data_IF_471734987090
#
_entry.id   IF_471734987090
#
_cell.length_a   1.000
_cell.length_b   1.000
_cell.length_c   1.000
_cell.angle_alpha   90.00
_cell.angle_beta   90.00
_cell.angle_gamma   90.00
#
_symmetry.space_group_name_H-M   'P 1'
#
loop_
_entity.id
_entity.type
_entity.pdbx_description
1 polymer ?
#
# COMPACT_ATOMS: atom_id res chain seq x y z
N UNK A 1 1.68 -21.04 -17.68
CA UNK A 1 1.27 -20.25 -16.61
C UNK A 1 0.73 -19.04 -16.59
N UNK A 2 0.01 -18.63 -15.32
CA UNK A 2 -0.92 -17.45 -15.76
C UNK A 2 -0.35 -16.39 -14.84
N UNK A 3 -0.77 -14.80 -15.12
CA UNK A 3 -0.03 -14.04 -14.83
C UNK A 3 0.26 -13.94 -13.29
N UNK A 4 -0.64 -14.55 -12.17
CA UNK A 4 -0.30 -14.48 -10.94
C UNK A 4 1.48 -15.57 -10.50
N UNK A 5 1.01 -16.57 -11.33
CA UNK A 5 2.53 -17.82 -11.00
C UNK A 5 3.39 -16.76 -11.94
N UNK A 6 3.53 -16.17 -13.06
CA UNK A 6 4.55 -15.56 -13.73
C UNK A 6 5.18 -14.28 -12.12
N UNK A 7 4.38 -13.33 -11.92
CA UNK A 7 4.38 -12.69 -10.92
C UNK A 7 5.16 -13.18 -9.69
N UNK A 8 4.41 -14.05 -8.92
CA UNK A 8 5.28 -15.06 -8.21
C UNK A 8 6.39 -15.22 -8.20
N UNK A 9 6.79 -15.97 -9.14
CA UNK A 9 8.34 -16.40 -9.55
C UNK A 9 9.26 -15.43 -9.89
N UNK A 10 8.53 -14.28 -10.36
CA UNK A 10 8.93 -12.92 -10.36
C UNK A 10 9.56 -12.33 -9.07
N UNK A 11 8.57 -12.23 -8.13
CA UNK A 11 8.95 -12.01 -6.54
C UNK A 11 9.79 -12.57 -5.91
N UNK A 12 9.62 -14.08 -6.19
CA UNK A 12 10.88 -15.10 -5.35
C UNK A 12 11.93 -14.59 -5.48
N UNK A 13 11.99 -14.35 -6.76
CA UNK A 13 13.40 -14.41 -8.07
C UNK A 13 14.02 -13.05 -7.29
N UNK A 14 13.35 -11.59 -7.39
CA UNK A 14 14.22 -10.33 -6.61
C UNK A 14 13.76 -10.08 -4.66
N UNK A 15 13.29 -11.10 -4.36
CA UNK A 15 12.87 -10.72 -2.74
C UNK A 15 13.96 -10.11 -2.12
N UNK A 16 14.99 -11.03 -2.20
CA UNK A 16 16.32 -10.32 -1.15
C UNK A 16 16.99 -9.05 -1.76
N UNK A 17 17.16 -8.71 -2.49
CA UNK A 17 17.26 -7.27 -3.58
C UNK A 17 16.12 -6.22 -3.39
N UNK A 18 15.06 -6.94 -2.98
CA UNK A 18 13.86 -6.02 -3.06
C UNK A 18 13.92 -6.04 -1.54
N UNK A 19 13.98 -6.51 -0.44
CA UNK A 19 14.40 -6.78 0.77
C UNK A 19 15.34 -5.78 1.07
N UNK A 20 16.94 -6.12 1.01
CA UNK A 20 17.91 -5.23 1.00
C UNK A 20 17.45 -3.56 0.66
N UNK A 21 16.77 -3.43 -0.94
CA UNK A 21 16.26 -2.13 -1.05
C UNK A 21 15.45 -1.06 -0.01
N UNK A 22 14.50 -2.01 0.60
CA UNK A 22 13.72 -1.49 1.57
C UNK A 22 14.26 -1.33 2.40
N UNK A 23 15.82 -1.61 3.23
CA UNK A 23 16.42 -1.03 3.98
C UNK A 23 17.56 0.15 4.04
N UNK A 24 17.55 0.91 2.89
CA UNK A 24 18.30 1.75 3.22
C UNK A 24 18.13 2.84 3.71
N UNK A 25 19.11 3.46 4.25
CA UNK A 25 18.32 4.57 5.40
C UNK A 25 17.49 5.91 4.97
N UNK A 26 17.93 6.17 3.59
CA UNK A 26 17.03 7.25 2.62
C UNK A 26 15.83 6.81 3.17
N UNK A 27 15.35 5.95 2.04
CA UNK A 27 14.25 5.20 1.91
C UNK A 27 13.47 4.74 3.47
N UNK A 28 13.87 4.04 4.59
CA UNK A 28 13.40 4.09 5.53
C UNK A 28 13.33 5.68 6.24
N UNK A 29 13.57 6.87 6.19
CA UNK A 29 13.30 8.34 6.94
C UNK A 29 12.33 8.56 6.17
N UNK A 30 12.29 8.23 4.54
CA UNK A 30 10.71 8.77 4.05
C UNK A 30 9.88 8.28 4.05
N UNK A 31 9.93 7.25 3.96
CA UNK A 31 8.69 5.93 4.74
C UNK A 31 8.01 6.75 6.04
N UNK A 32 9.37 6.84 6.84
CA UNK A 32 8.55 7.41 8.56
C UNK A 32 7.85 8.75 8.24
N UNK A 33 8.44 9.75 7.50
CA UNK A 33 8.14 10.60 7.38
C UNK A 33 6.49 10.72 6.40
N UNK A 34 6.25 9.85 5.53
CA UNK A 34 5.29 10.14 4.79
C UNK A 34 4.23 9.39 5.17
N UNK A 35 4.27 8.52 6.22
CA UNK A 35 3.42 7.99 7.47
C UNK A 35 3.46 8.59 8.54
N UNK A 36 4.08 9.32 8.95
CA UNK A 36 4.08 9.99 9.80
C UNK A 36 3.13 11.52 9.42
N UNK A 37 2.55 12.14 8.73
CA UNK A 37 2.56 13.15 7.84
C UNK A 37 0.89 12.32 7.44
N UNK A 38 0.67 11.04 7.27
CA UNK A 38 -0.63 10.57 7.20
C UNK A 38 -1.30 10.41 8.36
N UNK A 39 -0.69 9.81 9.44
CA UNK A 39 -1.30 9.64 10.66
C UNK A 39 -1.09 10.89 11.92
N UNK A 40 -0.85 12.30 11.07
CA UNK A 40 -1.34 13.27 11.27
C UNK A 40 -2.71 13.98 11.60
N UNK A 41 -3.37 13.15 10.45
CA UNK A 41 -5.01 12.81 10.33
C UNK A 41 -5.78 11.82 10.68
N UNK A 42 -5.00 11.19 11.46
CA UNK A 42 -5.65 9.70 12.03
C UNK A 42 -7.11 10.20 12.89
N UNK A 43 -8.44 9.74 12.28
CA UNK A 43 -9.32 10.07 12.91
C UNK A 43 -9.72 8.91 13.61
N UNK A 44 -9.25 7.88 13.75
CA UNK A 44 -9.52 7.08 14.42
C UNK A 44 -9.23 6.49 15.84
N UNK A 45 -9.55 5.78 16.78
CA UNK A 45 -9.25 5.41 18.07
C UNK A 45 -7.78 5.00 17.87
N UNK A 46 -6.93 5.04 19.28
CA UNK A 46 -5.59 4.99 19.26
C UNK A 46 -5.86 4.20 20.32
N UNK A 47 -5.93 2.69 20.12
CA UNK A 47 -5.85 1.94 21.52
C UNK A 47 -5.03 0.69 21.28
N UNK A 48 -4.44 -0.41 22.11
CA UNK A 48 -3.60 -1.53 22.25
C UNK A 48 -4.37 -2.69 21.49
N UNK A 49 -5.10 -2.60 21.05
CA UNK A 49 -6.74 -3.98 20.98
C UNK A 49 -7.21 -3.85 19.78
N UNK A 50 -6.35 -2.94 18.75
CA UNK A 50 -7.04 -2.84 17.18
C UNK A 50 -6.38 -4.49 16.87
N UNK A 51 -7.28 -5.09 16.14
CA UNK A 51 -6.97 -5.49 14.75
C UNK A 51 -6.96 -5.57 13.94
N UNK A 52 -5.62 -5.61 13.65
CA UNK A 52 -5.43 -5.31 11.96
C UNK A 52 -4.86 -6.38 10.76
N UNK A 53 -5.50 -6.59 9.89
CA UNK A 53 -5.09 -7.37 8.08
C UNK A 53 -4.04 -6.29 7.73
N UNK A 54 -3.13 -7.19 7.17
CA UNK A 54 -2.40 -6.33 5.79
C UNK A 54 -2.62 -7.96 4.67
N UNK A 55 -2.89 -7.19 3.63
CA UNK A 55 -3.21 -7.69 2.83
C UNK A 55 -1.92 -7.72 1.46
N UNK A 56 -1.30 -8.95 1.14
CA UNK A 56 0.11 -8.63 0.31
C UNK A 56 1.40 -8.43 0.90
N UNK A 57 1.47 -8.91 2.27
CA UNK A 57 2.16 -7.77 3.55
C UNK A 57 3.38 -7.50 2.92
N UNK A 58 3.65 -8.48 2.06
CA UNK A 58 5.44 -8.16 1.93
C UNK A 58 6.25 -8.91 3.07
N UNK A 59 7.35 -7.81 3.33
CA UNK A 59 8.43 -7.92 4.48
C UNK A 59 7.33 -7.70 6.12
N UNK A 60 6.10 -7.16 5.91
CA UNK A 60 5.26 -7.08 6.96
C UNK A 60 5.48 -5.46 7.49
N UNK A 61 5.73 -4.79 7.08
CA UNK A 61 5.82 -3.27 7.15
C UNK A 61 4.68 -2.56 7.64
N UNK A 62 3.26 -3.31 7.81
CA UNK A 62 2.39 -2.61 8.01
C UNK A 62 2.40 -2.53 9.50
N UNK A 63 2.55 -3.79 9.83
CA UNK A 63 2.93 -3.70 11.79
C UNK A 63 3.31 -2.43 12.19
N UNK A 64 4.62 -2.07 11.63
CA UNK A 64 5.57 -1.22 12.68
C UNK A 64 5.27 0.71 11.91
N UNK A 65 4.44 0.34 10.45
CA UNK A 65 3.55 1.48 10.06
C UNK A 65 2.45 1.63 11.33
N UNK A 66 1.73 1.08 11.71
CA UNK A 66 0.93 1.29 12.27
C UNK A 66 1.29 1.68 13.69
N UNK A 67 1.90 0.53 14.31
CA UNK A 67 2.07 0.55 15.81
C UNK A 67 3.14 2.45 16.16
N UNK A 68 4.04 2.72 15.06
CA UNK A 68 4.47 3.79 15.10
C UNK A 68 3.73 5.24 14.34
N UNK A 69 2.45 4.71 13.93
CA UNK A 69 1.47 5.99 13.32
C UNK A 69 0.53 6.41 14.82
N UNK A 70 -0.15 4.94 15.37
CA UNK A 70 -0.78 5.36 16.46
C UNK A 70 -0.38 5.30 17.81
N UNK A 71 1.02 4.81 18.12
CA UNK A 71 1.78 4.96 19.46
C UNK A 71 0.92 4.22 19.97
N UNK A 72 0.73 2.87 19.50
CA UNK A 72 0.29 1.63 20.67
C UNK A 72 0.37 0.32 20.10
N UNK A 73 0.79 -0.77 20.78
CA UNK A 73 0.63 -1.94 19.80
C UNK A 73 -0.66 -2.33 19.29
N UNK A 74 -0.39 -3.51 18.58
CA UNK A 74 -2.23 -4.03 17.75
C UNK A 74 -1.73 -5.62 17.52
N UNK A 75 -3.09 -5.98 17.65
CA UNK A 75 -3.19 -7.57 17.21
C UNK A 75 -2.92 -7.57 15.35
N UNK A 76 -1.90 -8.01 15.27
CA UNK A 76 -1.20 -8.27 13.41
C UNK A 76 -1.07 -9.44 12.49
N UNK A 77 -1.77 -9.35 12.15
CA UNK A 77 -2.48 -10.55 10.84
C UNK A 77 -2.04 -10.37 9.17
N UNK A 78 -0.95 -10.94 8.82
CA UNK A 78 -0.57 -10.59 7.84
C UNK A 78 -0.75 -11.66 6.36
N UNK A 79 -0.43 -11.39 5.15
CA UNK A 79 -0.74 -12.67 4.27
C UNK A 79 0.09 -12.50 3.21
N UNK A 80 1.18 -13.21 2.59
CA UNK A 80 1.17 -13.10 0.82
C UNK A 80 1.30 -14.17 0.20
N UNK A 81 1.32 -14.08 -0.80
CA UNK A 81 1.33 -15.42 -2.15
C UNK A 81 2.94 -15.67 -2.04
N UNK A 82 3.79 -15.18 -1.98
CA UNK A 82 5.22 -15.64 -2.10
C UNK A 82 5.13 -16.61 -0.69
N UNK A 83 5.92 -17.99 -0.75
CA UNK A 83 6.24 -19.21 -0.01
C UNK A 83 7.38 -18.17 0.69
N UNK A 84 8.31 -17.64 -0.68
CA UNK A 84 9.57 -17.41 0.31
C UNK A 84 9.59 -16.21 0.90
N UNK A 85 8.61 -15.15 0.83
CA UNK A 85 8.51 -14.35 1.54
C UNK A 85 7.52 -14.58 2.94
N UNK A 86 7.08 -15.28 3.26
CA UNK A 86 6.57 -16.14 4.07
C UNK A 86 7.54 -16.83 4.81
N UNK A 87 8.27 -17.57 4.17
CA UNK A 87 9.46 -18.48 5.30
C UNK A 87 10.37 -17.37 5.88
N UNK A 88 10.67 -16.78 4.89
CA UNK A 88 11.48 -15.30 5.49
C UNK A 88 11.09 -14.56 6.72
N UNK A 89 9.47 -14.16 6.39
CA UNK A 89 9.34 -13.54 7.74
C UNK A 89 8.74 -14.72 8.94
N UNK A 90 8.53 -15.99 8.78
CA UNK A 90 8.66 -16.99 9.66
C UNK A 90 10.12 -16.72 10.76
N UNK A 91 11.16 -17.04 9.65
CA UNK A 91 12.51 -17.00 10.40
C UNK A 91 12.89 -15.95 10.92
N UNK A 92 12.66 -14.75 10.72
CA UNK A 92 13.17 -13.33 11.04
C UNK A 92 12.09 -12.39 11.81
N UNK A 93 11.24 -12.84 12.15
CA UNK A 93 9.32 -12.03 12.41
C UNK A 93 8.97 -13.33 12.82
N UNK A 94 9.28 -14.03 14.12
CA UNK A 94 8.47 -15.43 14.16
C UNK A 94 7.32 -15.29 14.86
N UNK A 95 7.21 -14.18 15.40
CA UNK A 95 5.81 -13.43 16.55
C UNK A 95 4.66 -12.90 15.72
N UNK A 96 4.98 -12.43 14.73
CA UNK A 96 4.03 -12.62 13.23
C UNK A 96 3.18 -13.57 12.97
N UNK A 97 1.76 -13.40 12.61
CA UNK A 97 0.97 -14.38 12.35
C UNK A 97 0.81 -13.83 10.92
N UNK A 98 1.02 -14.73 10.00
CA UNK A 98 1.56 -14.24 8.77
C UNK A 98 1.20 -15.81 8.17
N UNK A 99 0.16 -16.00 7.13
CA UNK A 99 0.03 -16.92 6.34
C UNK A 99 0.54 -16.76 4.69
N UNK A 100 0.79 -17.91 4.02
CA UNK A 100 0.75 -18.05 2.70
C UNK A 100 -0.59 -18.27 1.98
N UNK A 101 -1.16 -17.19 1.39
CA UNK A 101 -2.47 -16.48 0.76
C UNK A 101 -2.70 -15.85 -0.68
N UNK A 102 -3.49 -16.15 -1.89
CA UNK A 102 -3.73 -15.66 -3.13
C UNK A 102 -4.80 -14.65 -2.71
N UNK A 103 -4.50 -13.28 -2.31
CA UNK A 103 -5.58 -12.09 -2.20
C UNK A 103 -7.06 -12.28 -3.13
N UNK A 104 -6.35 -13.00 -4.52
CA UNK A 104 -7.79 -12.86 -4.98
C UNK A 104 -8.92 -13.89 -5.20
N UNK A 105 -8.52 -15.08 -3.87
CA UNK A 105 -9.36 -16.08 -3.30
C UNK A 105 -9.22 -15.88 -1.94
N UNK A 106 -8.92 -14.77 -1.18
CA UNK A 106 -9.07 -14.32 0.08
C UNK A 106 -10.48 -14.29 0.79
N UNK A 107 -11.10 -15.19 1.58
CA UNK A 107 -12.08 -15.37 2.28
C UNK A 107 -11.40 -15.17 3.95
N UNK A 108 -12.10 -13.98 4.25
CA UNK A 108 -12.15 -13.60 5.70
C UNK A 108 -12.60 -14.35 6.52
N UNK A 109 -11.72 -14.69 7.62
CA UNK A 109 -12.32 -15.85 9.15
C UNK A 109 -12.67 -14.82 10.08
N UNK A 110 -12.53 -13.68 9.88
CA UNK A 110 -12.56 -12.96 11.36
C UNK A 110 -13.20 -11.69 11.02
N UNK A 111 -13.40 -10.56 11.35
CA UNK A 111 -12.91 -9.23 11.22
C UNK A 111 -12.27 -8.44 11.91
N UNK A 112 -11.66 -6.65 10.96
CA UNK A 112 -10.77 -6.46 11.44
C UNK A 112 -11.21 -5.03 12.02
N UNK A 113 -10.37 -3.94 12.61
CA UNK A 113 -10.62 -2.50 12.65
C UNK A 113 -9.82 -2.17 11.77
N UNK A 114 -9.05 -2.44 11.46
CA UNK A 114 -7.88 -1.92 9.85
C UNK A 114 -7.46 -2.80 8.90
N UNK A 115 -7.60 -2.49 7.74
CA UNK A 115 -7.29 -3.63 6.88
C UNK A 115 -6.06 -3.07 6.03
N UNK A 116 -5.08 -3.12 5.79
CA UNK A 116 -4.16 -2.47 4.90
C UNK A 116 -4.06 -3.23 3.35
N UNK A 117 -3.60 -2.55 2.42
CA UNK A 117 -3.21 -2.92 1.10
C UNK A 117 -1.95 -1.54 0.46
N UNK A 118 -0.83 -2.34 0.53
CA UNK A 118 0.57 -1.45 0.46
C UNK A 118 1.02 -1.55 -0.84
N UNK A 119 0.65 -1.22 -2.03
CA UNK A 119 1.34 -1.11 -3.36
C UNK A 119 1.12 -2.65 -3.75
N UNK A 120 -0.19 -3.36 -3.59
CA UNK A 120 -0.37 -4.78 -4.08
C UNK A 120 -1.63 -5.08 -5.20
N UNK A 121 -2.23 -3.59 -5.22
CA UNK A 121 -3.84 -3.76 -6.14
C UNK A 121 -2.76 -3.88 -7.79
N UNK A 122 -2.03 -3.26 -8.27
CA UNK A 122 -1.58 -3.11 -9.27
C UNK A 122 -0.88 -4.20 -9.97
N UNK A 123 -0.51 -5.27 -8.92
CA UNK A 123 -0.37 -6.34 -9.37
C UNK A 123 -1.44 -7.57 -9.67
N UNK A 124 -2.67 -7.30 -9.68
CA UNK A 124 -3.82 -7.51 -9.64
C UNK A 124 -4.78 -6.64 -10.31
N UNK A 125 -4.71 -6.25 -11.51
CA UNK A 125 -5.57 -5.35 -12.05
C UNK A 125 -6.94 -5.47 -12.52
N UNK A 126 -6.95 -6.41 -12.84
CA UNK A 126 -7.94 -6.95 -13.84
C UNK A 126 -8.92 -7.61 -12.81
N UNK A 127 -8.54 -8.17 -11.40
CA UNK A 127 -9.30 -8.65 -10.13
C UNK A 127 -9.35 -7.20 -9.28
N UNK A 128 -8.81 -6.34 -9.54
CA UNK A 128 -8.50 -5.23 -8.35
C UNK A 128 -10.26 -4.99 -7.69
N UNK A 129 -11.25 -4.86 -8.27
CA UNK A 129 -12.56 -4.83 -7.62
C UNK A 129 -12.71 -5.64 -7.15
N UNK A 130 -13.03 -7.38 -7.45
CA UNK A 130 -12.82 -8.45 -6.46
C UNK A 130 -12.24 -8.14 -4.99
N UNK A 131 -10.60 -7.96 -5.28
CA UNK A 131 -10.13 -7.97 -3.85
C UNK A 131 -10.60 -7.15 -3.32
N UNK A 132 -10.76 -5.70 -3.71
CA UNK A 132 -11.07 -4.74 -2.45
C UNK A 132 -12.57 -5.12 -1.89
N UNK A 133 -13.70 -5.84 -2.56
CA UNK A 133 -14.96 -6.06 -2.34
C UNK A 133 -14.59 -7.26 -1.24
N UNK A 134 -13.43 -8.32 -1.37
CA UNK A 134 -13.18 -9.49 -0.20
C UNK A 134 -12.47 -9.04 1.00
N UNK A 135 -11.62 -7.69 0.28
CA UNK A 135 -10.67 -7.17 1.57
C UNK A 135 -12.11 -6.39 2.48
N UNK A 136 -13.05 -5.77 1.83
CA UNK A 136 -13.79 -4.66 2.73
C UNK A 136 -14.83 -5.62 3.57
N UNK A 137 -15.11 -7.31 3.14
CA UNK A 137 -15.99 -7.67 3.70
C UNK A 137 -14.80 -8.17 4.78
N UNK A 138 -13.41 -8.11 5.22
CA UNK A 138 -13.20 -8.19 6.45
C UNK A 138 -13.02 -6.92 7.48
N UNK A 139 -13.86 -6.09 6.95
CA UNK A 139 -13.79 -5.15 8.11
C UNK A 139 -14.89 -5.04 8.65
N UNK A 140 -14.47 -4.62 10.20
CA UNK A 140 -15.82 -4.33 10.71
C UNK A 140 -17.10 -3.14 9.96
N UNK A 141 -18.15 -2.78 10.48
CA UNK A 141 -18.62 -1.44 10.54
C UNK A 141 -17.72 -0.70 11.58
N UNK A 142 -17.78 0.84 10.40
CA UNK A 142 -17.02 1.50 11.09
C UNK A 142 -15.78 1.36 11.15
N UNK A 143 -14.97 0.05 10.73
CA UNK A 143 -13.47 -0.07 10.25
C UNK A 143 -12.86 0.92 8.96
N UNK A 144 -11.46 1.09 8.94
CA UNK A 144 -10.90 1.26 7.95
C UNK A 144 -9.73 0.92 6.97
N UNK A 145 -10.10 1.20 5.57
CA UNK A 145 -9.18 0.48 5.22
C UNK A 145 -8.00 2.05 4.71
N UNK A 146 -6.70 0.96 4.41
CA UNK A 146 -5.35 2.33 4.17
C UNK A 146 -5.05 1.47 2.90
N UNK A 147 -4.69 2.10 1.96
CA UNK A 147 -4.33 2.21 0.27
C UNK A 147 -3.25 2.84 -0.03
N UNK A 148 -2.16 2.14 -0.45
CA UNK A 148 -1.10 2.58 -0.88
C UNK A 148 -0.66 2.27 -2.53
N UNK A 149 -1.39 3.01 -3.42
CA UNK A 149 -0.38 2.47 -4.82
C UNK A 149 -0.13 3.41 -5.26
N UNK A 150 0.49 2.56 -6.85
CA UNK A 150 1.19 3.66 -7.99
C UNK A 150 0.03 4.22 -8.86
N UNK A 151 0.22 5.47 -8.89
CA UNK A 151 -0.87 6.04 -9.28
C UNK A 151 -0.51 7.05 -10.79
N UNK A 152 -1.27 7.93 -11.84
CA UNK A 152 -0.98 8.64 -12.32
C UNK A 152 -2.44 9.71 -12.06
N UNK A 153 -2.33 10.85 -12.34
CA UNK A 153 -3.23 11.71 -12.53
C UNK A 153 -3.34 12.44 -13.55
N UNK A 154 -2.35 12.46 -14.43
CA UNK A 154 -2.60 12.58 -15.87
C UNK A 154 -1.94 11.51 -17.17
N UNK A 155 -1.92 11.90 -18.59
CA UNK A 155 -1.51 11.29 -18.98
C UNK A 155 0.22 11.34 -19.52
N UNK A 156 0.92 12.66 -18.84
CA UNK A 156 2.24 12.83 -19.01
C UNK A 156 2.96 12.09 -18.23
N UNK A 157 2.42 11.68 -16.64
CA UNK A 157 2.80 11.23 -15.82
C UNK A 157 2.45 9.64 -16.35
N UNK A 158 1.81 9.20 -16.73
CA UNK A 158 1.17 7.92 -17.23
C UNK A 158 2.05 7.59 -18.55
N UNK A 159 2.78 8.32 -19.55
CA UNK A 159 3.73 8.09 -20.13
C UNK A 159 5.06 8.04 -19.86
N UNK A 160 4.98 8.99 -19.01
CA UNK A 160 6.72 9.03 -18.07
C UNK A 160 6.97 7.45 -17.60
N UNK A 161 6.30 7.27 -16.10
CA UNK A 161 5.81 5.95 -15.96
C UNK A 161 6.12 4.47 -17.04
N UNK A 162 5.32 4.78 -18.30
CA UNK A 162 5.28 3.55 -19.32
C UNK A 162 6.80 3.40 -19.49
N UNK A 163 7.48 4.07 -19.87
CA UNK A 163 8.87 4.66 -19.93
C UNK A 163 9.60 3.71 -19.39
N UNK A 164 9.45 4.12 -17.57
CA UNK A 164 10.40 3.65 -16.89
C UNK A 164 10.56 2.22 -16.52
N UNK A 165 9.07 1.83 -16.86
CA UNK A 165 8.42 -0.15 -16.55
C UNK A 165 8.95 -0.58 -17.54
N UNK A 166 9.18 -0.08 -19.21
CA UNK A 166 9.71 -0.51 -20.08
C UNK A 166 11.39 -0.17 -19.97
N UNK A 167 12.15 -0.03 -19.38
CA UNK A 167 13.35 0.02 -19.14
C UNK A 167 14.61 -0.56 -18.08
N UNK A 168 13.03 -1.00 -16.81
CA UNK A 168 13.68 -0.86 -15.59
C UNK A 168 13.21 -2.25 -15.38
N UNK A 169 14.09 -3.70 -15.24
CA UNK A 169 13.64 -4.99 -15.28
C UNK A 169 12.94 -4.98 -13.29
N UNK A 170 13.26 -4.14 -12.93
CA UNK A 170 12.63 -4.75 -11.86
C UNK A 170 11.02 -4.57 -11.81
N UNK A 171 10.66 -3.91 -12.70
CA UNK A 171 8.80 -3.51 -12.99
C UNK A 171 8.61 -4.86 -14.44
N UNK A 172 7.85 -5.63 -13.97
CA UNK A 172 7.29 -6.88 -15.02
C UNK A 172 5.86 -5.51 -15.52
N UNK A 173 6.07 -5.43 -16.45
CA UNK A 173 5.72 -3.85 -17.55
C UNK A 173 4.02 -5.03 -18.11
N UNK A 174 4.01 -6.46 -18.30
CA UNK A 174 3.25 -7.31 -18.74
C UNK A 174 2.18 -7.36 -17.69
N UNK A 175 2.52 -7.67 -16.25
CA UNK A 175 1.56 -7.95 -15.10
C UNK A 175 1.44 -6.66 -14.16
N UNK A 176 2.32 -5.95 -14.26
CA UNK A 176 2.00 -4.48 -13.22
C UNK A 176 1.70 -3.10 -13.99
N UNK A 177 0.44 -2.57 -13.57
CA UNK A 177 -0.67 -1.66 -14.27
C UNK A 177 -0.90 -0.69 -13.21
N UNK A 178 -0.56 0.81 -13.26
CA UNK A 178 -0.33 2.02 -11.97
C UNK A 178 -1.75 2.06 -12.16
N UNK A 179 -2.28 2.72 -11.26
CA UNK A 179 -3.98 3.03 -11.78
C UNK A 179 -4.13 4.53 -12.05
N UNK A 180 -5.20 4.71 -12.82
CA UNK A 180 -5.74 6.30 -12.77
C UNK A 180 -6.55 6.50 -11.21
N UNK A 181 -6.00 7.60 -11.16
CA UNK A 181 -6.28 7.70 -9.12
C UNK A 181 -7.73 7.77 -9.40
N UNK A 182 -8.57 8.75 -10.07
CA UNK A 182 -10.29 8.47 -10.12
C UNK A 182 -10.85 7.37 -10.46
N UNK A 183 -10.10 6.25 -10.81
CA UNK A 183 -10.39 5.34 -11.52
C UNK A 183 -10.49 4.14 -10.05
N UNK A 184 -9.50 4.43 -9.54
CA UNK A 184 -9.17 3.84 -8.34
C UNK A 184 -9.98 4.03 -7.18
N UNK A 185 -10.27 5.42 -7.02
CA UNK A 185 -11.10 5.47 -6.21
C UNK A 185 -12.99 5.05 -6.36
N UNK A 186 -12.94 5.08 -7.61
CA UNK A 186 -14.63 4.88 -8.03
C UNK A 186 -14.34 3.19 -7.66
N UNK A 187 -13.22 2.26 -7.63
CA UNK A 187 -13.36 1.12 -7.00
C UNK A 187 -13.63 0.81 -5.51
N UNK A 188 -13.14 1.52 -4.91
CA UNK A 188 -13.38 1.94 -3.15
C UNK A 188 -14.85 1.92 -3.29
N UNK A 189 -15.23 3.48 -3.75
CA UNK A 189 -16.59 3.46 -3.77
C UNK A 189 -17.43 2.66 -3.67
N UNK A 190 -17.60 1.56 -5.13
CA UNK A 190 -18.41 0.77 -5.61
C UNK A 190 -18.44 -0.58 -4.42
N UNK A 191 -17.36 -0.61 -3.64
CA UNK A 191 -17.21 -1.32 -2.45
C UNK A 191 -17.72 -0.98 -1.20
N UNK A 192 -18.23 -0.28 -1.07
CA UNK A 192 -18.93 0.69 0.36
C UNK A 192 -17.98 1.45 0.59
N UNK A 193 -17.48 1.54 0.55
CA UNK A 193 -16.19 2.51 1.51
C UNK A 193 -16.23 3.84 1.04
N UNK A 194 -16.76 4.99 2.15
CA UNK A 194 -16.14 5.52 1.90
C UNK A 194 -14.81 6.80 2.09
N UNK A 195 -14.45 8.07 1.68
CA UNK A 195 -12.78 8.54 1.83
C UNK A 195 -13.14 9.16 3.26
N UNK A 196 -11.78 9.00 3.31
CA UNK A 196 -11.83 9.91 4.71
C UNK A 196 -10.61 11.01 4.24
N UNK A 197 -9.65 10.54 4.09
CA UNK A 197 -8.26 11.57 3.77
C UNK A 197 -7.61 11.04 2.22
N UNK A 198 -7.28 11.48 2.27
CA UNK A 198 -6.06 11.44 0.51
C UNK A 198 -4.62 12.13 0.69
N UNK A 199 -3.83 11.43 0.73
CA UNK A 199 -2.54 11.91 0.51
C UNK A 199 -1.87 11.56 -1.58
N UNK A 200 -0.63 12.44 -1.36
CA UNK A 200 -0.34 12.24 -3.13
C UNK A 200 1.09 12.11 -2.19
N UNK A 201 1.60 11.05 -1.95
CA UNK A 201 2.97 11.19 -1.69
C UNK A 201 4.31 11.23 -2.82
N UNK A 202 3.86 10.27 -3.99
CA UNK A 202 4.82 10.48 -5.11
C UNK A 202 5.40 11.22 -5.54
N UNK A 203 5.92 12.83 -5.00
CA UNK A 203 6.35 13.80 -5.61
C UNK A 203 7.76 13.37 -5.57
N UNK A 204 8.59 14.66 -5.69
CA UNK A 204 9.81 14.60 -5.69
C UNK A 204 10.79 13.98 -4.33
N UNK A 205 10.89 13.76 -3.74
CA UNK A 205 11.13 13.52 -2.17
C UNK A 205 10.87 11.69 -2.88
N UNK A 206 9.61 11.42 -3.24
CA UNK A 206 9.63 9.55 -3.47
C UNK A 206 9.89 9.43 -5.00
N UNK A 207 10.36 10.34 -6.13
CA UNK A 207 11.10 10.13 -7.23
C UNK A 207 12.21 9.93 -6.57
N UNK A 208 13.14 10.54 -5.75
CA UNK A 208 14.62 10.84 -5.11
C UNK A 208 14.40 9.28 -4.61
N UNK A 209 14.06 8.87 -3.61
CA UNK A 209 14.08 7.89 -2.30
C UNK A 209 13.53 6.83 -1.97
N UNK A 210 12.13 6.84 -2.81
CA UNK A 210 11.27 5.71 -2.51
C UNK A 210 11.78 4.37 -2.90
N UNK A 211 12.48 4.35 -4.15
CA UNK A 211 12.74 3.27 -4.90
C UNK A 211 13.91 3.41 -5.21
N UNK A 212 15.03 3.00 -4.39
CA UNK A 212 16.72 3.36 -4.44
C UNK A 212 17.11 1.90 -5.50
N UNK A 213 16.51 1.24 -5.42
CA UNK A 213 16.76 -0.15 -6.34
C UNK A 213 16.43 0.16 -7.42
N UNK A 214 15.34 0.75 -7.91
CA UNK A 214 15.00 1.32 -9.68
C UNK A 214 15.62 2.21 -9.75
N UNK A 215 16.38 3.56 -8.96
CA UNK A 215 16.73 4.62 -9.13
C UNK A 215 18.22 4.80 -8.38
N UNK A 216 19.25 4.01 -8.40
CA UNK A 216 20.27 3.97 -7.33
C UNK A 216 21.08 5.27 -7.21
N UNK A 217 21.18 5.99 -9.01
CA UNK A 217 22.03 7.61 -8.66
C UNK A 217 21.25 8.63 -8.51
N UNK A 218 19.93 8.57 -8.08
CA UNK A 218 19.06 9.27 -7.40
C UNK A 218 19.24 9.25 -6.01
N UNK A 219 18.92 8.36 -5.73
CA UNK A 219 19.50 8.24 -4.35
C UNK A 219 20.51 8.42 -3.51
N UNK A 220 21.02 10.03 -3.76
CA UNK A 220 21.84 10.61 -2.73
C UNK A 220 21.68 11.68 -2.03
N UNK A 221 22.72 11.70 -1.30
CA UNK A 221 22.90 12.61 -0.12
C UNK A 221 22.17 11.61 1.14
N UNK A 222 22.53 12.53 2.30
CA UNK A 222 21.78 11.50 3.55
C UNK A 222 20.52 12.40 4.10
N UNK A 223 19.87 11.98 5.45
CA UNK A 223 19.24 12.57 6.27
C UNK A 223 18.87 13.97 6.10
N UNK A 224 19.50 15.12 5.98
CA UNK A 224 19.49 16.24 5.50
C UNK A 224 18.87 16.63 4.00
N UNK A 225 19.31 15.75 3.28
CA UNK A 225 18.85 16.16 1.81
C UNK A 225 17.28 15.06 1.78
N UNK A 226 16.92 13.69 2.49
CA UNK A 226 15.72 13.37 2.12
C UNK A 226 14.33 14.72 2.87
N UNK A 227 15.11 15.34 4.53
CA UNK A 227 14.10 16.00 4.82
C UNK A 227 13.79 17.15 4.45
N UNK A 228 14.92 17.57 3.48
CA UNK A 228 14.81 18.69 2.85
C UNK A 228 13.84 18.67 1.45
N UNK A 229 13.51 17.78 0.59
CA UNK A 229 13.19 17.23 -0.31
C UNK A 229 11.63 16.78 0.25
N UNK A 230 11.48 16.03 1.50
CA UNK A 230 10.25 16.07 1.92
C UNK A 230 9.68 17.50 2.73
N UNK A 231 10.10 18.18 2.98
CA UNK A 231 9.42 19.07 3.29
C UNK A 231 8.89 20.37 2.00
N UNK A 232 9.74 20.20 1.13
CA UNK A 232 9.44 20.56 -0.27
C UNK A 232 8.02 20.06 -0.95
N UNK A 233 8.02 19.29 -0.65
CA UNK A 233 6.49 18.33 -0.97
C UNK A 233 5.39 18.28 -0.12
N UNK A 234 5.94 18.19 1.08
CA UNK A 234 4.48 18.54 1.86
C UNK A 234 3.35 19.24 1.82
N UNK A 235 3.42 20.77 1.49
CA UNK A 235 2.85 21.33 1.17
C UNK A 235 1.88 20.75 0.04
N UNK A 236 1.73 20.52 -0.81
CA UNK A 236 1.15 19.64 -1.76
C UNK A 236 0.69 18.77 -2.20
N UNK A 237 1.15 17.77 -0.92
CA UNK A 237 0.60 16.08 -0.67
C UNK A 237 -0.49 16.06 -0.51
N UNK A 238 -1.53 16.90 -0.45
CA UNK A 238 -2.67 17.20 0.00
C UNK A 238 -3.59 18.12 -0.71
N UNK A 239 -3.27 18.30 -2.00
CA UNK A 239 -3.91 19.41 -2.95
C UNK A 239 -3.77 18.76 -4.34
N UNK A 240 -4.99 19.35 -4.80
CA UNK A 240 -5.28 19.24 -6.47
C UNK A 240 -3.70 19.72 -7.44
N UNK A 241 -3.03 19.94 -7.28
CA UNK A 241 -1.40 19.89 -7.57
C UNK A 241 -0.94 18.51 -7.43
N UNK A 242 -0.60 18.17 -6.15
CA UNK A 242 -0.08 16.82 -5.51
C UNK A 242 -0.86 15.90 -6.65
N UNK A 243 -1.91 15.58 -7.14
CA UNK A 243 -2.51 15.08 -7.49
C UNK A 243 -2.70 14.68 -8.88
N UNK A 244 -2.07 15.58 -9.79
CA UNK A 244 -1.81 16.24 -10.76
C UNK A 244 -0.25 15.26 -11.02
N UNK A 245 0.96 15.75 -10.07
CA UNK A 245 2.33 15.50 -10.28
C UNK A 245 2.49 14.39 -9.32
N UNK A 246 1.66 13.18 -8.72
CA UNK A 246 1.71 12.27 -8.04
C UNK A 246 2.16 11.44 -8.80
N UNK A 247 3.13 10.13 -8.31
CA UNK A 247 3.17 9.16 -8.89
C UNK A 247 2.85 7.68 -7.84
N UNK A 248 2.06 8.67 -6.69
CA UNK A 248 1.63 7.11 -5.63
C UNK A 248 0.07 8.11 -4.86
N UNK A 249 -0.58 7.48 -4.94
CA UNK A 249 -1.44 7.88 -3.70
C UNK A 249 -2.03 7.13 -2.64
N UNK A 250 -1.33 7.81 -1.38
CA UNK A 250 -2.21 6.88 -0.19
C UNK A 250 -3.89 7.10 0.00
N UNK A 251 -4.57 6.39 0.60
CA UNK A 251 -5.88 6.86 0.91
C UNK A 251 -6.50 6.39 2.01
N UNK A 252 -7.10 6.73 2.84
CA UNK A 252 -7.65 6.33 4.30
C UNK A 252 -9.09 6.22 3.71
N UNK A 253 -9.85 5.29 3.89
CA UNK A 253 -11.09 4.75 3.62
C UNK A 253 -12.00 4.39 4.89
N UNK A 254 -13.51 4.55 4.72
CA UNK A 254 -14.07 4.08 5.92
C UNK A 254 -15.33 2.89 5.40
N UNK A 255 -15.62 1.73 6.35
CA UNK A 255 -16.40 1.37 6.00
C UNK A 255 -17.93 1.87 6.59
N UNK A 256 -18.98 2.40 6.30
CA UNK A 256 -19.76 2.50 7.26
C UNK A 256 -20.07 2.38 8.37
N UNK A 257 -21.02 2.57 9.28
CA UNK A 257 -20.92 1.89 10.61
C UNK A 257 -22.29 1.13 10.86
N UNK A 258 -23.51 1.48 10.02
CA UNK A 258 -24.79 1.33 9.72
C UNK A 258 -24.05 -0.38 9.26
N UNK A 259 -24.83 -1.22 8.95
CA UNK A 259 -25.06 -2.50 8.21
C UNK A 259 -26.68 -2.09 7.38
N UNK A 260 -27.10 -1.58 6.00
CA UNK A 260 -28.20 -1.65 5.61
C UNK A 260 -28.53 -3.13 5.90
N UNK A 261 -29.57 -2.82 6.86
CA UNK A 261 -30.35 -4.27 6.86
C UNK A 261 -31.72 -3.81 5.20
N UNK A 262 -30.98 -4.81 4.38
CA UNK A 262 -31.30 -5.05 3.13
C UNK A 262 -32.76 -5.43 2.99
N UNK A 263 -33.61 -4.99 2.98
CA UNK A 263 -35.25 -5.13 3.30
C UNK A 263 -35.42 -6.66 2.75
N UNK A 264 -35.63 -7.72 3.42
CA UNK A 264 -36.02 -9.27 2.81
C UNK A 264 -37.44 -8.28 2.33
N UNK A 265 -37.63 -8.82 1.30
CA UNK A 265 -38.98 -8.61 0.82
C UNK A 265 -39.67 -10.08 1.07
N UNK A 266 -40.55 -9.53 1.97
CA UNK A 266 -41.66 -10.31 2.80
C UNK A 266 -42.68 -11.23 1.47
#
# INVERSE_FOLDING_TARGET
MTKIERQRAHFDKIAAEYYAARRNSNHVLLKSLIWKEFFSRWPGPRRGDLDVLEAMCGFADGKDIIENGLGVPIRYTGFDYSNEVVARLHDTRPELQITCADVTNFTPTKQYDIVMLLGGLHHVPDAAGDVIVRLVAALRPGGYFINLEPTHGNAVFRLIRQVIYRRNALFDSATEQAFVTDRLFALFRSAGLALVDTMYPGLLSYVLYYNPDAFPLLNRGGERAVRAAFTIDRPFMRTGIGKILSFATLTLWQKSAFEEVADRPQ
#
